data_IF_447604137271
#
_entry.id   IF_447604137271
#
_cell.length_a   1.000
_cell.length_b   1.000
_cell.length_c   1.000
_cell.angle_alpha   90.00
_cell.angle_beta   90.00
_cell.angle_gamma   90.00
#
_symmetry.space_group_name_H-M   'P 1'
#
loop_
_entity.id
_entity.type
_entity.pdbx_description
1 polymer ?
#
# COMPACT_ATOMS: atom_id res chain seq x y z
N UNK A 1 -1.21 -19.55 9.77
CA UNK A 1 -0.96 -20.23 8.28
C UNK A 1 -0.76 -18.64 7.48
N UNK A 2 -0.38 -18.10 6.72
CA UNK A 2 -0.82 -16.72 5.83
C UNK A 2 -2.13 -16.83 5.24
N UNK A 3 -3.08 -16.16 6.01
CA UNK A 3 -4.51 -15.76 5.64
C UNK A 3 -4.38 -16.10 4.20
N UNK A 4 -5.09 -16.58 2.84
CA UNK A 4 -5.57 -16.18 1.93
C UNK A 4 -7.18 -15.89 0.96
N UNK A 5 -7.58 -16.61 2.13
CA UNK A 5 -9.14 -16.34 1.91
C UNK A 5 -9.87 -15.37 2.45
N UNK A 6 -10.51 -14.28 1.69
CA UNK A 6 -11.09 -13.24 2.21
C UNK A 6 -12.09 -13.18 2.77
N UNK A 7 -13.00 -14.96 3.57
CA UNK A 7 -14.08 -14.89 4.11
C UNK A 7 -13.06 -14.71 5.63
N UNK A 8 -11.93 -14.77 5.69
CA UNK A 8 -11.47 -15.20 6.94
C UNK A 8 -10.90 -13.36 7.15
N UNK A 9 -10.99 -12.63 7.05
CA UNK A 9 -11.01 -11.24 6.53
C UNK A 9 -10.99 -10.84 8.18
N UNK A 10 -12.56 -10.86 8.20
CA UNK A 10 -13.41 -9.67 9.44
C UNK A 10 -12.52 -10.95 11.16
N UNK A 11 -11.91 -11.96 10.97
CA UNK A 11 -11.55 -13.11 11.93
C UNK A 11 -9.88 -12.84 12.23
N UNK A 12 -9.18 -12.81 11.04
CA UNK A 12 -7.83 -12.96 11.40
C UNK A 12 -7.14 -10.96 11.12
N UNK A 13 -7.90 -10.23 10.73
CA UNK A 13 -7.51 -9.13 10.73
C UNK A 13 -6.95 -8.58 9.23
N UNK A 14 -6.00 -9.47 8.17
CA UNK A 14 -5.70 -9.43 7.42
C UNK A 14 -5.62 -10.43 6.16
N UNK A 15 -5.38 -10.07 4.80
CA UNK A 15 -5.72 -11.14 4.01
C UNK A 15 -4.93 -10.79 2.91
N UNK A 16 -4.00 -12.16 2.67
CA UNK A 16 -3.22 -11.44 1.41
C UNK A 16 -3.49 -11.82 -0.34
N UNK A 17 -3.46 -10.96 -1.08
CA UNK A 17 -3.77 -11.20 -2.65
C UNK A 17 -2.28 -11.57 -3.03
N UNK A 18 -1.99 -12.93 -3.61
CA UNK A 18 -0.78 -12.66 -4.31
C UNK A 18 -0.78 -11.97 -6.21
N UNK A 19 0.36 -11.86 -6.93
CA UNK A 19 0.16 -11.92 -8.01
C UNK A 19 -0.86 -11.19 -8.67
N UNK A 20 -1.10 -9.84 -7.84
CA UNK A 20 -2.22 -9.17 -8.56
C UNK A 20 -1.36 -8.35 -9.74
N UNK A 21 -0.03 -7.78 -9.19
CA UNK A 21 0.37 -7.11 -10.43
C UNK A 21 1.21 -7.90 -10.95
N UNK A 22 1.36 -7.65 -12.17
CA UNK A 22 2.93 -8.60 -13.33
C UNK A 22 4.03 -7.44 -12.75
N UNK A 23 5.23 -8.56 -13.83
CA UNK A 23 6.52 -8.05 -13.92
C UNK A 23 6.54 -6.53 -14.41
N UNK A 24 6.16 -6.48 -15.59
CA UNK A 24 5.89 -5.40 -16.03
C UNK A 24 5.79 -4.03 -15.15
N UNK A 25 4.20 -4.12 -14.79
CA UNK A 25 3.53 -3.78 -13.64
C UNK A 25 4.79 -2.95 -12.12
N UNK A 26 5.03 -4.07 -12.24
CA UNK A 26 5.94 -4.09 -10.40
C UNK A 26 7.65 -3.03 -11.14
N UNK A 27 8.37 -3.46 -12.29
CA UNK A 27 9.18 -2.71 -12.70
C UNK A 27 8.86 -1.31 -12.92
N UNK A 28 7.26 -0.76 -13.74
CA UNK A 28 7.44 0.47 -13.61
C UNK A 28 7.44 1.38 -12.56
N UNK A 29 6.80 0.44 -10.97
CA UNK A 29 6.42 1.03 -10.32
C UNK A 29 8.14 1.30 -9.66
N UNK A 30 8.98 0.18 -9.62
CA UNK A 30 10.63 0.85 -9.17
C UNK A 30 10.70 1.80 -9.94
N UNK A 31 10.98 1.69 -11.07
CA UNK A 31 11.16 3.00 -12.04
C UNK A 31 10.72 4.10 -11.36
N UNK A 32 9.91 4.00 -11.04
CA UNK A 32 8.68 5.42 -10.52
C UNK A 32 8.96 6.07 -9.73
N UNK A 33 10.11 4.88 -8.53
CA UNK A 33 10.06 5.59 -7.11
C UNK A 33 11.24 5.53 -7.35
N UNK A 34 12.27 5.13 -8.56
CA UNK A 34 13.64 5.33 -8.45
C UNK A 34 14.00 7.05 -9.13
N UNK A 35 12.94 7.04 -10.02
CA UNK A 35 12.87 8.85 -10.37
C UNK A 35 12.47 9.78 -9.08
N UNK A 36 11.91 9.68 -8.15
CA UNK A 36 11.22 10.00 -7.40
C UNK A 36 12.26 10.27 -6.03
N UNK A 37 13.04 9.19 -5.94
CA UNK A 37 14.04 8.81 -4.97
C UNK A 37 15.36 10.32 -5.51
N UNK A 38 15.17 10.52 -6.89
CA UNK A 38 16.36 11.09 -7.45
C UNK A 38 16.06 12.64 -7.65
N UNK A 39 14.56 12.84 -7.48
CA UNK A 39 14.28 13.99 -7.24
C UNK A 39 14.44 14.71 -5.90
N UNK A 40 15.08 13.96 -4.63
CA UNK A 40 14.52 13.97 -3.82
C UNK A 40 13.44 14.46 -2.22
N UNK A 41 12.63 13.53 -3.12
CA UNK A 41 11.20 13.63 -2.58
C UNK A 41 10.85 14.87 -1.64
N UNK A 42 10.82 15.90 -2.03
CA UNK A 42 10.35 17.11 -1.52
C UNK A 42 10.45 17.46 -0.13
N UNK A 43 11.58 17.69 0.23
CA UNK A 43 12.41 17.68 1.11
C UNK A 43 12.46 16.93 2.58
N UNK A 44 11.64 16.23 2.50
CA UNK A 44 11.37 14.97 3.82
C UNK A 44 11.78 13.62 3.73
N UNK A 45 12.81 13.47 4.14
CA UNK A 45 13.61 12.19 3.96
C UNK A 45 12.68 10.94 4.28
N UNK A 46 12.80 10.14 3.47
CA UNK A 46 12.19 8.89 4.02
C UNK A 46 10.48 8.55 3.56
N UNK A 47 9.83 9.48 3.23
CA UNK A 47 8.73 9.80 2.83
C UNK A 47 7.61 10.33 1.96
N UNK A 48 8.00 9.72 0.77
CA UNK A 48 6.59 9.72 -0.14
C UNK A 48 5.45 9.56 -0.29
N UNK A 49 4.59 10.69 0.38
CA UNK A 49 2.95 11.21 0.48
C UNK A 49 2.47 11.82 -0.56
N UNK A 50 0.80 11.25 -1.11
CA UNK A 50 0.32 11.16 -1.50
C UNK A 50 0.40 11.27 -3.17
N UNK A 51 1.74 10.56 -4.06
CA UNK A 51 1.89 10.60 -4.88
C UNK A 51 1.26 10.29 -5.79
N UNK A 52 -0.91 9.73 -5.98
CA UNK A 52 -1.88 9.78 -6.60
C UNK A 52 -2.07 10.69 -6.98
N UNK A 53 -1.86 12.05 -6.02
CA UNK A 53 -2.65 13.45 -6.47
C UNK A 53 -2.04 13.97 -7.82
N UNK A 54 -0.79 13.40 -7.93
CA UNK A 54 0.02 14.38 -9.11
C UNK A 54 0.62 13.34 -9.99
N UNK A 55 0.77 12.15 -9.75
CA UNK A 55 1.59 11.45 -10.38
C UNK A 55 0.82 10.06 -10.94
N UNK A 56 0.60 9.87 -12.43
CA UNK A 56 -0.37 9.34 -13.11
C UNK A 56 -0.09 7.54 -13.02
N UNK A 57 1.15 7.22 -13.36
CA UNK A 57 1.66 6.21 -12.78
C UNK A 57 1.07 5.65 -11.21
N UNK A 58 1.20 6.28 -10.19
CA UNK A 58 0.19 5.68 -8.74
C UNK A 58 -0.77 5.76 -8.63
N UNK A 59 -1.29 6.92 -9.46
CA UNK A 59 -2.65 7.16 -9.80
C UNK A 59 -3.60 5.89 -10.27
N UNK A 60 -3.06 5.36 -10.95
CA UNK A 60 -3.23 3.86 -12.01
C UNK A 60 -2.83 3.11 -11.36
N UNK A 61 -2.14 2.38 -10.91
CA UNK A 61 -1.44 1.60 -9.48
C UNK A 61 -3.00 1.39 -8.52
N UNK A 62 -3.18 2.39 -7.73
CA UNK A 62 -4.19 2.88 -6.71
C UNK A 62 -5.94 2.67 -7.10
N UNK A 63 -5.82 3.20 -8.38
CA UNK A 63 -7.39 2.52 -9.48
C UNK A 63 -7.39 1.36 -10.17
N UNK A 64 -6.29 0.33 -10.07
CA UNK A 64 -6.28 -1.09 -10.49
C UNK A 64 -7.03 -1.79 -10.37
N UNK A 65 -7.98 -2.15 -11.38
CA UNK A 65 -9.00 -3.38 -11.75
C UNK A 65 -9.29 -4.17 -10.70
N UNK A 66 -7.99 -4.85 -10.82
CA UNK A 66 -7.65 -6.64 -9.94
C UNK A 66 -7.37 -5.70 -8.01
N UNK A 67 -6.99 -4.66 -8.01
CA UNK A 67 -6.15 -4.27 -6.99
C UNK A 67 -8.11 -3.83 -5.87
N UNK A 68 -8.94 -3.26 -7.04
CA UNK A 68 -10.68 -2.69 -6.49
C UNK A 68 -11.16 -4.30 -6.41
N UNK A 69 -11.23 -4.80 -7.03
CA UNK A 69 -11.84 -6.29 -6.99
C UNK A 69 -11.08 -7.19 -5.75
N UNK A 70 -10.13 -7.08 -5.60
CA UNK A 70 -9.69 -7.45 -4.26
C UNK A 70 -10.23 -6.51 -2.68
N UNK A 71 -10.03 -5.59 -2.83
CA UNK A 71 -10.96 -4.57 -2.09
C UNK A 71 -12.10 -4.53 -1.77
N UNK A 72 -12.83 -4.58 -2.89
CA UNK A 72 -14.32 -4.68 -2.75
C UNK A 72 -14.68 -6.26 -2.11
N UNK A 73 -13.63 -7.43 -2.07
CA UNK A 73 -14.75 -8.48 -1.31
C UNK A 73 -14.55 -8.21 0.25
N UNK A 74 -13.79 -7.49 0.41
CA UNK A 74 -13.29 -6.81 1.84
C UNK A 74 -14.41 -5.72 2.64
N UNK A 75 -14.30 -4.98 2.05
CA UNK A 75 -15.22 -3.53 1.90
C UNK A 75 -16.33 -3.02 1.19
N UNK A 76 -16.50 -3.90 0.41
CA UNK A 76 -18.14 -4.16 -0.68
C UNK A 76 -17.35 -2.77 -2.02
N UNK A 77 -18.50 -2.16 -2.55
CA UNK A 77 -18.48 -1.66 -3.76
C UNK A 77 -17.87 -0.54 -3.55
N UNK A 78 -18.59 0.29 -2.27
CA UNK A 78 -18.59 2.25 -2.52
C UNK A 78 -17.09 2.41 -1.79
N UNK A 79 -15.98 2.30 -2.53
CA UNK A 79 -14.78 2.81 -2.08
C UNK A 79 -14.35 4.09 -2.54
N UNK A 80 -13.47 4.62 -1.38
CA UNK A 80 -12.90 5.90 -1.59
C UNK A 80 -11.36 6.07 -1.11
N UNK A 81 -10.68 6.26 -2.24
CA UNK A 81 -9.46 6.27 -2.15
C UNK A 81 -8.91 7.83 -1.05
N UNK A 82 -8.46 7.22 0.42
CA UNK A 82 -8.42 8.40 0.72
C UNK A 82 -6.73 9.07 1.25
N UNK A 83 -5.79 8.17 1.37
CA UNK A 83 -4.92 8.29 0.83
C UNK A 83 -3.65 7.16 0.26
N UNK A 84 -2.44 7.75 0.26
CA UNK A 84 -1.31 6.34 -0.37
C UNK A 84 0.22 7.34 -0.23
N UNK A 85 0.84 6.36 0.68
CA UNK A 85 1.90 6.85 0.59
C UNK A 85 3.18 5.21 0.31
N UNK A 86 4.32 5.70 0.35
CA UNK A 86 5.38 4.83 0.02
C UNK A 86 6.49 4.74 1.78
N UNK A 87 6.32 3.35 2.31
CA UNK A 87 7.30 3.16 3.09
C UNK A 87 8.61 2.85 2.74
N UNK A 88 9.86 3.41 2.48
CA UNK A 88 10.87 3.35 2.18
C UNK A 88 12.08 3.04 3.21
N UNK A 89 12.55 1.43 3.24
CA UNK A 89 13.31 1.14 3.68
C UNK A 89 14.80 1.34 2.98
N UNK A 90 15.56 2.16 3.49
CA UNK A 90 16.88 1.57 2.34
C UNK A 90 17.93 0.59 3.16
N UNK A 91 18.38 0.36 2.33
CA UNK A 91 19.77 -0.65 3.15
C UNK A 91 20.44 -0.29 4.27
N UNK A 92 20.39 -1.39 4.89
CA UNK A 92 20.56 -1.08 5.99
C UNK A 92 20.01 0.28 7.20
N UNK A 93 19.32 0.68 7.03
CA UNK A 93 18.31 1.02 7.79
C UNK A 93 17.22 0.17 9.11
N UNK A 94 18.16 1.24 10.11
CA UNK A 94 17.61 0.70 11.45
C UNK A 94 16.33 0.87 11.94
N UNK A 95 15.58 1.52 11.03
CA UNK A 95 14.28 2.12 11.70
C UNK A 95 13.64 0.74 11.47
N UNK A 96 12.44 0.88 13.05
CA UNK A 96 11.86 -0.14 12.71
C UNK A 96 10.51 0.57 13.36
N UNK A 97 9.40 -0.21 13.08
CA UNK A 97 8.13 0.14 12.73
C UNK A 97 7.07 -0.91 13.95
N UNK A 98 7.40 0.38 15.15
CA UNK A 98 6.50 -0.74 16.77
C UNK A 98 5.24 -0.91 16.34
N UNK A 99 4.95 -2.02 16.92
CA UNK A 99 3.37 -2.28 17.34
C UNK A 99 2.29 -1.18 17.26
N UNK A 100 1.13 -1.36 16.12
CA UNK A 100 0.26 -0.17 16.35
C UNK A 100 -0.86 -0.54 14.99
N UNK A 101 -1.86 0.58 15.48
CA UNK A 101 -2.84 0.05 14.82
C UNK A 101 -3.33 1.82 13.67
N UNK A 102 -3.37 1.27 12.64
CA UNK A 102 -3.59 2.30 11.58
C UNK A 102 -4.80 3.25 12.06
N UNK A 103 -6.43 2.67 11.96
CA UNK A 103 -7.41 3.26 12.51
C UNK A 103 -7.31 4.48 13.57
N UNK A 104 -6.40 4.78 14.32
CA UNK A 104 -5.97 5.82 14.97
C UNK A 104 -5.28 6.88 14.22
N UNK A 105 -4.91 7.16 13.55
CA UNK A 105 -5.31 8.28 12.28
C UNK A 105 -6.30 8.75 11.52
N UNK A 106 -7.20 7.86 11.55
CA UNK A 106 -8.44 8.21 10.75
C UNK A 106 -9.44 8.69 11.21
N UNK A 107 -9.12 9.92 11.89
CA UNK A 107 -10.43 10.57 13.00
C UNK A 107 -11.92 10.37 12.40
N UNK A 108 -11.76 10.99 11.09
CA UNK A 108 -13.67 10.98 10.15
C UNK A 108 -13.29 9.62 9.90
N UNK A 109 -12.88 8.14 9.95
CA UNK A 109 -13.46 6.75 10.14
C UNK A 109 -13.61 6.13 11.29
N UNK A 110 -15.04 5.76 11.25
CA UNK A 110 -15.26 4.75 12.46
C UNK A 110 -15.37 3.63 12.41
N UNK A 111 -15.15 2.45 13.28
CA UNK A 111 -15.27 1.67 12.93
C UNK A 111 -13.85 1.13 12.33
N UNK A 112 -15.03 -0.53 11.68
CA UNK A 112 -13.90 -1.25 10.42
C UNK A 112 -14.22 -0.88 9.06
N UNK A 113 -14.46 0.29 8.98
CA UNK A 113 -15.24 1.06 7.43
C UNK A 113 -13.73 1.84 6.59
N UNK A 114 -12.32 0.85 6.80
CA UNK A 114 -11.47 1.23 6.51
C UNK A 114 -10.74 0.41 6.58
N UNK A 115 -9.73 -0.02 5.87
CA UNK A 115 -8.07 -1.01 5.38
C UNK A 115 -7.22 0.13 4.45
N UNK A 116 -6.09 -0.99 4.84
CA UNK A 116 -4.70 -0.80 4.49
C UNK A 116 -4.37 -1.72 3.09
N UNK A 117 -4.17 -0.99 1.92
CA UNK A 117 -3.38 -2.42 1.13
C UNK A 117 -2.33 -1.73 1.62
N UNK A 118 -1.62 -3.29 1.51
CA UNK A 118 0.05 -3.12 1.64
C UNK A 118 0.53 -3.81 0.33
N UNK A 119 1.61 -2.92 -0.26
CA UNK A 119 1.10 -3.34 -1.94
C UNK A 119 2.86 -3.79 -1.83
N UNK A 120 3.61 -4.49 -1.54
CA UNK A 120 5.35 -4.64 -2.31
C UNK A 120 5.43 -4.46 -3.15
N UNK A 121 6.17 -3.79 -3.60
CA UNK A 121 6.98 -3.46 -5.43
C UNK A 121 8.01 -3.82 -5.05
N UNK A 122 8.67 -4.77 -4.06
CA UNK A 122 10.33 -5.12 -4.10
C UNK A 122 9.87 -6.64 -3.09
N UNK A 123 10.78 -7.62 -3.10
CA UNK A 123 10.78 -8.64 -2.38
C UNK A 123 10.67 -8.32 -0.81
N UNK A 124 10.19 -8.77 0.29
CA UNK A 124 9.72 -8.72 1.55
C UNK A 124 10.22 -9.74 2.27
N UNK A 125 11.55 -9.68 2.63
CA UNK A 125 12.07 -10.99 3.30
C UNK A 125 12.17 -10.56 5.05
N UNK A 126 12.19 -11.46 5.60
CA UNK A 126 12.54 -11.39 7.00
C UNK A 126 14.02 -10.76 7.55
N UNK A 127 14.92 -10.70 7.03
CA UNK A 127 16.12 -10.54 7.27
C UNK A 127 16.71 -9.01 7.26
#
# INVERSE_FOLDING_TARGET
MINTDPSEYPAAGYCLFPDLFNAEQVAAMQHGLDLAILASFKGLPNYYGEPHTTEALWLKTCINPKLLDAVELLLGPNLILVYSSMFIKVARDEKIVHWHQDNSYWESVHGTDVLTVWLAIDDVEDD
#
